data_IF_391453950854
#
_entry.id   IF_391453950854
#
_cell.length_a   1.000
_cell.length_b   1.000
_cell.length_c   1.000
_cell.angle_alpha   90.00
_cell.angle_beta   90.00
_cell.angle_gamma   90.00
#
_symmetry.space_group_name_H-M   'P 1'
#
loop_
_entity.id
_entity.type
_entity.pdbx_description
1 polymer ?
#
# COMPACT_ATOMS: atom_id res chain seq x y z
N UNK A 1 -2.77 -8.17 21.82
CA UNK A 1 -3.27 -9.44 21.89
C UNK A 1 -3.64 -9.87 20.62
N UNK A 2 -3.01 -10.81 20.11
CA UNK A 2 -3.53 -11.54 18.31
C UNK A 2 -4.60 -11.50 18.25
N UNK A 3 -5.96 -11.58 18.94
CA UNK A 3 -7.37 -11.48 18.37
C UNK A 3 -7.37 -11.00 18.26
N UNK A 4 -7.17 -9.52 18.11
CA UNK A 4 -7.43 -7.96 18.12
C UNK A 4 -7.46 -7.84 16.93
N UNK A 5 -5.76 -8.26 16.10
CA UNK A 5 -5.78 -7.76 14.88
C UNK A 5 -6.31 -8.83 13.90
N UNK A 6 -6.92 -10.22 14.42
CA UNK A 6 -8.01 -10.89 13.48
C UNK A 6 -9.51 -9.97 13.01
N UNK A 7 -9.72 -9.00 14.24
CA UNK A 7 -10.92 -8.25 14.01
C UNK A 7 -10.42 -7.19 12.82
N UNK A 8 -8.76 -6.48 13.28
CA UNK A 8 -9.04 -5.49 12.26
C UNK A 8 -8.17 -5.49 11.09
N UNK A 9 -8.06 -7.02 10.83
CA UNK A 9 -6.85 -6.81 9.83
C UNK A 9 -7.82 -8.31 8.81
N UNK A 10 -8.15 -7.80 7.67
CA UNK A 10 -8.68 -9.52 7.11
C UNK A 10 -7.29 -10.18 7.12
N UNK A 11 -8.35 -11.98 6.55
CA UNK A 11 -7.12 -12.67 6.81
C UNK A 11 -6.27 -13.01 5.51
N UNK A 12 -7.07 -11.89 4.58
CA UNK A 12 -6.03 -12.23 2.97
C UNK A 12 -5.10 -10.62 3.05
N UNK A 13 -4.76 -9.87 3.93
CA UNK A 13 -4.19 -8.98 3.76
C UNK A 13 -2.37 -9.22 4.79
N UNK A 14 -1.49 -8.63 3.98
CA UNK A 14 -0.57 -9.11 4.30
C UNK A 14 -0.07 -7.55 5.48
N UNK A 15 0.59 -7.92 6.61
CA UNK A 15 0.49 -7.07 7.56
C UNK A 15 2.40 -6.61 7.28
N UNK A 16 2.59 -5.16 7.85
CA UNK A 16 4.18 -5.26 8.22
C UNK A 16 4.11 -4.12 9.46
N UNK A 17 4.72 -4.62 10.41
CA UNK A 17 4.70 -4.40 11.87
C UNK A 17 3.67 -3.44 11.92
N UNK A 18 2.37 -4.22 12.12
CA UNK A 18 1.08 -3.69 12.55
C UNK A 18 0.17 -2.83 11.28
N UNK A 19 0.63 -2.24 10.42
CA UNK A 19 0.55 -1.02 9.35
C UNK A 19 -0.44 -2.71 8.00
N UNK A 20 -1.24 -2.37 7.64
CA UNK A 20 -1.57 -3.35 6.87
C UNK A 20 -1.25 -3.16 5.22
N UNK A 21 -0.89 -4.00 4.76
CA UNK A 21 -0.28 -3.64 3.25
C UNK A 21 -1.62 -4.26 2.05
N UNK A 22 -1.23 -4.87 1.20
CA UNK A 22 -2.15 -5.36 0.03
C UNK A 22 -2.60 -6.89 0.38
N UNK A 23 -3.60 -7.26 -0.63
CA UNK A 23 -3.76 -8.86 -0.75
C UNK A 23 -3.18 -9.70 -1.28
N UNK A 24 -2.05 -8.98 -2.37
CA UNK A 24 -0.79 -10.07 -2.54
C UNK A 24 0.98 -9.24 -1.62
N UNK A 25 0.87 -8.59 -1.98
CA UNK A 25 1.99 -7.84 -1.69
C UNK A 25 2.28 -6.93 -0.14
N UNK A 26 3.33 -7.62 0.70
CA UNK A 26 3.17 -6.58 1.82
C UNK A 26 4.22 -4.92 1.70
N UNK A 27 3.79 -4.33 2.96
CA UNK A 27 4.01 -3.05 2.59
C UNK A 27 5.47 -3.24 2.93
N UNK A 28 6.66 -2.33 1.44
CA UNK A 28 7.97 -2.53 1.71
C UNK A 28 8.48 -1.78 2.84
N UNK A 29 9.57 -2.05 3.26
CA UNK A 29 10.07 -1.04 4.61
C UNK A 29 10.07 0.13 4.80
N UNK A 30 10.63 0.63 3.74
CA UNK A 30 10.80 2.14 3.14
C UNK A 30 9.51 2.75 2.94
N UNK A 31 8.57 2.34 2.03
CA UNK A 31 7.37 2.82 1.93
C UNK A 31 7.01 2.94 2.78
N UNK A 32 6.73 2.07 4.07
CA UNK A 32 6.27 2.08 5.57
C UNK A 32 6.49 2.56 6.26
N UNK A 33 8.05 2.86 6.94
CA UNK A 33 8.68 4.04 7.23
C UNK A 33 8.04 5.63 7.08
N UNK A 34 7.89 5.63 5.74
CA UNK A 34 7.31 7.02 5.46
C UNK A 34 6.20 7.47 5.58
N UNK A 35 5.18 6.25 5.90
CA UNK A 35 3.81 6.31 5.90
C UNK A 35 3.89 6.43 7.78
N UNK A 36 4.65 6.13 8.66
CA UNK A 36 4.54 5.88 10.09
C UNK A 36 5.21 7.42 9.89
N UNK A 37 6.04 8.01 9.65
CA UNK A 37 6.77 9.41 9.73
C UNK A 37 5.36 10.19 10.01
N UNK A 38 4.45 9.84 9.18
CA UNK A 38 3.35 11.01 9.14
C UNK A 38 2.05 10.14 9.56
N UNK A 39 1.05 10.60 10.92
CA UNK A 39 0.28 9.96 10.93
C UNK A 39 -0.95 9.98 10.25
N UNK A 40 -0.76 11.87 9.80
CA UNK A 40 -2.20 11.56 8.77
C UNK A 40 -2.20 10.81 7.79
N UNK A 41 -1.12 11.02 7.07
CA UNK A 41 -0.73 10.10 6.07
C UNK A 41 -0.88 8.93 6.06
N UNK A 42 -1.02 7.69 7.35
CA UNK A 42 -1.01 6.28 7.74
C UNK A 42 -1.92 6.45 8.01
N UNK A 43 -3.21 7.52 8.26
CA UNK A 43 -4.95 7.53 8.66
C UNK A 43 -5.13 7.11 7.42
N UNK A 44 -4.82 7.87 6.21
CA UNK A 44 -5.49 7.85 5.12
C UNK A 44 -4.72 6.38 4.34
N UNK A 45 -3.99 5.89 4.57
CA UNK A 45 -3.16 5.13 4.15
C UNK A 45 -4.42 3.98 4.45
N UNK A 46 -4.35 3.98 6.00
CA UNK A 46 -5.49 2.78 6.30
C UNK A 46 -6.90 3.22 5.91
N UNK A 47 -7.38 3.71 5.41
CA UNK A 47 -8.61 3.94 4.61
C UNK A 47 -9.11 3.37 3.75
N UNK A 48 -7.92 3.07 2.83
CA UNK A 48 -7.43 2.22 2.06
C UNK A 48 -8.44 0.91 1.89
N UNK A 49 -8.96 0.45 0.73
CA UNK A 49 -9.22 -0.69 0.35
C UNK A 49 -7.93 -1.61 0.80
N UNK A 50 -8.09 -3.12 0.96
CA UNK A 50 -6.85 -3.73 0.46
C UNK A 50 -6.01 -4.13 -0.72
N UNK A 51 -7.18 -3.60 -1.55
CA UNK A 51 -7.15 -3.91 -3.33
C UNK A 51 -6.20 -2.53 -3.50
N UNK A 52 -6.71 -1.14 -2.90
CA UNK A 52 -5.81 -0.05 -2.59
C UNK A 52 -4.43 0.19 -2.67
N UNK A 53 -4.85 -0.68 -1.53
CA UNK A 53 -3.09 -0.68 -0.92
C UNK A 53 -2.11 -1.04 -1.63
N UNK A 54 -2.88 -2.54 -2.22
CA UNK A 54 -2.06 -3.36 -2.97
C UNK A 54 -0.93 -2.42 -3.96
N UNK A 55 -2.65 -1.58 -4.71
CA UNK A 55 -1.78 -1.41 -6.17
C UNK A 55 -0.63 -0.56 -5.36
N UNK A 56 -0.86 0.38 -4.60
CA UNK A 56 0.58 1.88 -4.33
C UNK A 56 1.61 0.73 -3.98
N UNK A 57 1.48 -0.38 -3.00
CA UNK A 57 2.58 -1.55 -3.06
C UNK A 57 3.39 -1.56 -4.45
N UNK A 58 1.93 -1.63 -5.24
CA UNK A 58 3.49 -2.60 -6.63
C UNK A 58 3.63 -1.99 -7.33
N UNK A 59 3.03 -0.70 -7.13
CA UNK A 59 3.58 0.43 -7.94
C UNK A 59 5.13 1.34 -7.33
N UNK A 60 5.01 1.16 -5.97
CA UNK A 60 6.24 1.57 -5.76
C UNK A 60 7.00 0.98 -6.12
N UNK A 61 7.00 -0.91 -5.32
CA UNK A 61 7.72 -2.13 -6.09
C UNK A 61 8.29 -2.58 -7.29
N UNK A 62 7.73 -1.71 -8.46
CA UNK A 62 7.95 -1.90 -9.62
C UNK A 62 9.17 -1.56 -9.78
N UNK A 63 9.13 0.04 -8.89
CA UNK A 63 10.61 0.55 -9.64
C UNK A 63 11.80 0.21 -9.42
N UNK A 64 12.87 -0.09 -10.50
CA UNK A 64 13.84 -0.51 -10.79
C UNK A 64 15.14 0.36 -9.63
N UNK A 65 14.82 2.07 -10.04
CA UNK A 65 15.55 2.19 -9.64
C UNK A 65 15.89 3.67 -8.28
N UNK A 66 16.64 3.55 -7.68
CA UNK A 66 16.37 4.21 -6.28
C UNK A 66 15.84 5.23 -6.25
N UNK A 67 15.70 6.11 -7.34
CA UNK A 67 15.58 7.32 -7.44
C UNK A 67 13.80 7.18 -7.76
N UNK A 68 13.30 6.60 -8.52
CA UNK A 68 12.18 6.35 -9.18
C UNK A 68 11.45 5.84 -8.02
N UNK A 69 11.98 5.08 -6.94
CA UNK A 69 11.24 4.39 -5.81
C UNK A 69 11.12 5.22 -4.67
N UNK A 70 12.12 6.10 -4.75
CA UNK A 70 11.84 7.70 -3.69
C UNK A 70 10.91 8.22 -4.24
N UNK A 71 10.57 8.61 -5.62
CA UNK A 71 9.78 9.47 -5.92
C UNK A 71 8.57 8.88 -6.18
N UNK A 72 8.23 7.77 -6.44
CA UNK A 72 6.54 7.05 -6.47
C UNK A 72 6.89 7.15 -4.89
N UNK A 73 7.11 6.67 -3.72
CA UNK A 73 7.00 6.75 -2.56
C UNK A 73 6.19 8.16 -1.92
N UNK A 74 7.13 9.52 -2.56
CA UNK A 74 6.53 10.71 -2.42
C UNK A 74 5.12 10.89 -2.99
N UNK A 75 5.21 10.36 -4.29
CA UNK A 75 3.84 10.19 -4.71
C UNK A 75 2.69 9.59 -4.33
N UNK A 76 2.85 8.60 -3.31
CA UNK A 76 2.12 8.17 -2.71
C UNK A 76 1.49 8.32 -1.77
N UNK A 77 2.47 9.57 -1.01
CA UNK A 77 1.77 10.36 0.37
C UNK A 77 1.23 11.60 -0.56
N UNK A 78 1.97 12.13 -1.50
CA UNK A 78 1.09 13.28 -2.18
C UNK A 78 0.16 12.56 -3.01
N UNK A 79 -0.71 11.74 -3.21
CA UNK A 79 -1.75 11.14 -4.14
C UNK A 79 -2.91 11.04 -2.66
N UNK A 80 -2.22 10.29 -1.79
CA UNK A 80 -3.40 10.29 -1.01
C UNK A 80 -3.71 11.35 -0.17
N UNK A 81 -2.60 12.49 -0.06
CA UNK A 81 -3.40 13.55 0.25
C UNK A 81 -4.09 14.47 -0.69
N UNK A 82 -4.59 13.93 -1.81
CA UNK A 82 -5.37 14.76 -2.62
C UNK A 82 -6.36 13.75 -2.51
N UNK A 83 -6.51 12.84 -2.32
CA UNK A 83 -7.84 11.68 -2.11
C UNK A 83 -7.69 10.94 -2.74
N UNK A 84 -6.51 10.44 -3.68
CA UNK A 84 -6.97 9.30 -4.96
C UNK A 84 -6.49 8.17 -3.99
N UNK A 85 -7.04 7.21 -4.56
CA UNK A 85 -7.12 5.67 -3.79
C UNK A 85 -6.46 4.70 -4.45
N UNK A 86 -5.94 4.84 -6.04
CA UNK A 86 -5.23 4.71 -6.74
C UNK A 86 -4.21 4.85 -7.26
N UNK A 87 -3.01 4.43 -7.34
CA UNK A 87 -1.93 5.07 -8.00
C UNK A 87 -2.19 5.77 -9.60
N UNK A 88 -1.77 7.11 -9.78
CA UNK A 88 -2.11 7.50 -11.11
C UNK A 88 -1.42 6.85 -12.30
N UNK A 89 -2.17 6.49 -13.23
CA UNK A 89 -1.50 5.87 -14.38
C UNK A 89 -1.21 4.66 -13.96
N UNK A 90 -1.58 3.88 -13.26
CA UNK A 90 -1.04 2.76 -12.89
C UNK A 90 -1.98 1.24 -13.35
N UNK A 91 -1.80 0.79 -14.40
CA UNK A 91 -2.04 0.13 -15.32
C UNK A 91 -2.69 -1.43 -14.54
N UNK A 92 -2.18 -1.87 -13.25
CA UNK A 92 -2.89 -2.25 -12.11
C UNK A 92 -1.68 -3.73 -11.69
N UNK A 93 -2.18 -3.96 -10.32
CA UNK A 93 -1.14 -4.91 -10.32
C UNK A 93 -0.96 -6.37 -10.83
N UNK A 94 0.16 -6.53 -11.84
CA UNK A 94 0.04 -8.25 -12.56
C UNK A 94 -0.10 -9.35 -11.79
N UNK A 95 0.29 -9.32 -10.13
CA UNK A 95 0.60 -10.27 -9.66
C UNK A 95 -0.88 -10.63 -8.87
N UNK A 96 -2.08 -9.70 -8.66
CA UNK A 96 -3.30 -10.09 -8.82
C UNK A 96 -4.09 -10.31 -9.44
N UNK A 97 -3.41 -10.09 -11.11
CA UNK A 97 -4.49 -9.92 -11.86
C UNK A 97 -5.47 -10.83 -12.62
N UNK A 98 -4.58 -12.57 -11.88
CA UNK A 98 -5.67 -13.92 -12.26
C UNK A 98 -6.77 -13.97 -11.20
N UNK A 99 -6.69 -12.74 -10.50
CA UNK A 99 -7.86 -13.34 -9.00
C UNK A 99 -8.50 -12.03 -9.66
N UNK A 100 -7.97 -10.88 -9.77
CA UNK A 100 -8.73 -9.54 -9.96
C UNK A 100 -9.85 -9.52 -11.37
N UNK A 101 -8.58 -9.93 -11.98
CA UNK A 101 -9.35 -9.63 -13.36
C UNK A 101 -10.44 -10.84 -14.03
N UNK A 102 -10.31 -11.98 -13.28
CA UNK A 102 -11.68 -12.93 -13.94
C UNK A 102 -12.87 -12.12 -13.17
#
# INVERSE_FOLDING_TARGET
>A
MAEKNEYLTPPNVVEWEGIAGGVVHALPEDLGEALRADPAVLELWESLTPLGRNEFICWVSDAKKPETRARRIRRTREELEEGKRRPCCWPGCAHRERTGKA
#
